data_IF_294810349192
#
_entry.id   IF_294810349192
#
_cell.length_a   1.000
_cell.length_b   1.000
_cell.length_c   1.000
_cell.angle_alpha   90.00
_cell.angle_beta   90.00
_cell.angle_gamma   90.00
#
_symmetry.space_group_name_H-M   'P 1'
#
loop_
_entity.id
_entity.type
_entity.pdbx_description
1 polymer ?
#
# COMPACT_ATOMS: atom_id res chain seq x y z
N UNK A 1 24.18 -13.18 4.02
CA UNK A 1 24.16 -11.96 2.65
C UNK A 1 22.90 -12.42 2.19
N UNK A 2 21.86 -11.58 2.20
CA UNK A 2 20.44 -11.57 1.43
C UNK A 2 21.59 -10.86 0.03
N UNK A 3 20.77 -11.02 -1.20
CA UNK A 3 21.43 -10.69 -2.42
C UNK A 3 20.88 -9.28 -2.62
N UNK A 4 21.65 -8.33 -3.53
CA UNK A 4 20.97 -6.79 -3.62
C UNK A 4 19.65 -6.71 -4.43
N UNK A 5 19.91 -7.97 -5.42
CA UNK A 5 17.96 -7.78 -5.58
C UNK A 5 17.41 -8.74 -4.98
N UNK A 6 17.48 -9.50 -3.83
CA UNK A 6 16.57 -9.58 -2.27
C UNK A 6 16.21 -8.07 -1.70
N UNK A 7 16.92 -7.22 -1.74
CA UNK A 7 16.39 -6.18 -0.71
C UNK A 7 15.50 -5.48 -1.84
N UNK A 8 15.66 -5.48 -3.17
CA UNK A 8 14.88 -4.30 -4.13
C UNK A 8 13.67 -5.68 -4.20
N UNK A 9 13.83 -6.64 -4.41
CA UNK A 9 12.41 -7.06 -4.08
C UNK A 9 11.36 -7.05 -3.07
N UNK A 10 11.64 -7.01 -1.75
CA UNK A 10 10.78 -7.05 -0.53
C UNK A 10 10.16 -5.82 -0.77
N UNK A 11 9.71 -4.41 -0.82
CA UNK A 11 9.43 -3.58 -1.04
C UNK A 11 8.15 -4.12 -2.36
N UNK A 12 8.51 -4.80 -3.28
CA UNK A 12 7.81 -4.87 -4.36
C UNK A 12 6.64 -5.55 -3.52
N UNK A 13 7.23 -7.02 -3.58
CA UNK A 13 6.72 -8.03 -3.13
C UNK A 13 5.23 -7.40 -1.71
N UNK A 14 6.12 -6.53 -0.90
CA UNK A 14 4.91 -5.83 0.00
C UNK A 14 3.94 -5.45 -0.20
N UNK A 15 4.18 -4.72 -1.61
CA UNK A 15 3.08 -3.99 -2.40
C UNK A 15 2.06 -4.79 -3.20
N UNK A 16 2.75 -5.62 -3.77
CA UNK A 16 1.81 -6.83 -4.52
C UNK A 16 0.97 -7.77 -3.95
N UNK A 17 1.59 -7.98 -2.48
CA UNK A 17 0.67 -8.69 -1.42
C UNK A 17 -0.38 -8.10 -0.98
N UNK A 18 0.09 -6.54 -0.86
CA UNK A 18 -1.02 -5.83 0.02
C UNK A 18 -2.52 -5.54 -1.12
N UNK A 19 -1.94 -5.48 -2.42
CA UNK A 19 -2.59 -5.15 -3.66
C UNK A 19 -3.39 -6.31 -3.47
N UNK A 20 -2.91 -7.56 -3.45
CA UNK A 20 -3.42 -9.02 -3.86
C UNK A 20 -4.30 -9.04 -2.57
N UNK A 21 -4.50 -8.76 -1.42
CA UNK A 21 -5.64 -8.93 -0.41
C UNK A 21 -6.28 -8.24 -0.60
N UNK A 22 -6.20 -6.68 -1.08
CA UNK A 22 -7.28 -6.08 -1.68
C UNK A 22 -8.02 -6.20 -2.51
N UNK A 23 -7.68 -6.76 -3.61
CA UNK A 23 -8.13 -7.57 -4.72
C UNK A 23 -9.32 -8.23 -4.32
N UNK A 24 -8.36 -9.22 -3.38
CA UNK A 24 -9.43 -10.56 -2.57
C UNK A 24 -10.64 -10.04 -1.79
N UNK A 25 -10.09 -9.10 -1.12
CA UNK A 25 -11.39 -8.39 -0.05
C UNK A 25 -11.79 -7.95 -0.47
N UNK A 26 -11.87 -6.66 -0.77
CA UNK A 26 -12.29 -5.37 -1.28
C UNK A 26 -13.37 -5.65 -2.43
N UNK A 27 -12.25 -6.31 -3.40
CA UNK A 27 -13.03 -6.92 -4.65
C UNK A 27 -14.21 -7.64 -5.24
N UNK A 28 -13.51 -8.90 -4.34
CA UNK A 28 -13.99 -9.99 -4.45
C UNK A 28 -15.15 -10.43 -3.49
N UNK A 29 -14.71 -9.89 -2.08
CA UNK A 29 -15.87 -10.55 -1.21
C UNK A 29 -16.66 -9.46 -0.73
N UNK A 30 -16.58 -8.30 -0.97
CA UNK A 30 -17.34 -6.59 -0.51
C UNK A 30 -18.68 -7.10 -1.48
N UNK A 31 -18.14 -7.17 -2.91
CA UNK A 31 -18.87 -7.07 -4.10
C UNK A 31 -20.78 -8.37 -3.94
N UNK A 32 -20.10 -9.59 -3.98
CA UNK A 32 -20.49 -10.35 -3.17
C UNK A 32 -21.61 -10.99 -1.78
N UNK A 33 -21.17 -10.45 -0.71
CA UNK A 33 -21.67 -10.12 0.51
C UNK A 33 -23.07 -8.70 0.42
N UNK A 34 -22.58 -8.21 -0.52
CA UNK A 34 -23.96 -6.46 -0.23
C UNK A 34 -25.21 -7.05 0.11
N UNK A 35 -25.65 -8.29 -0.33
CA UNK A 35 -27.36 -8.87 -0.50
C UNK A 35 -27.18 -9.12 1.05
N UNK A 36 -26.49 -9.41 2.26
CA UNK A 36 -27.10 -10.12 3.05
C UNK A 36 -26.51 -9.07 4.61
N UNK A 37 -25.36 -8.09 4.44
CA UNK A 37 -24.98 -7.48 5.29
C UNK A 37 -25.03 -5.89 4.76
N UNK A 38 -25.05 -4.86 5.77
CA UNK A 38 -24.92 -3.06 5.65
C UNK A 38 -23.49 -3.03 4.98
N UNK A 39 -23.66 -2.63 4.41
CA UNK A 39 -22.38 -2.22 3.44
C UNK A 39 -21.09 -1.75 4.26
N UNK A 40 -21.31 -0.66 5.08
CA UNK A 40 -21.05 0.35 5.72
C UNK A 40 -20.30 -0.89 7.02
N UNK A 41 -20.74 -1.96 7.33
CA UNK A 41 -20.07 -2.35 7.87
C UNK A 41 -18.90 -3.59 8.17
N UNK A 42 -19.20 -3.86 6.45
CA UNK A 42 -18.69 -4.99 5.77
C UNK A 42 -17.75 -3.97 5.56
N UNK A 43 -17.62 -3.00 5.08
CA UNK A 43 -16.03 -1.99 4.70
C UNK A 43 -15.13 -1.66 5.90
N UNK A 44 -16.24 -1.97 6.91
CA UNK A 44 -15.12 -1.20 8.33
C UNK A 44 -14.61 -2.58 8.64
N UNK A 45 -15.32 -3.44 8.86
CA UNK A 45 -14.72 -4.62 9.14
C UNK A 45 -13.32 -5.83 8.04
N UNK A 46 -13.61 -4.95 6.39
CA UNK A 46 -12.40 -5.44 5.94
C UNK A 46 -11.15 -4.15 6.36
N UNK A 47 -11.66 -3.10 6.32
CA UNK A 47 -10.50 -1.51 6.77
C UNK A 47 -9.68 -2.32 7.62
N UNK A 48 -9.70 -2.81 9.02
CA UNK A 48 -10.14 -3.76 10.25
C UNK A 48 -8.45 -4.66 10.11
N UNK A 49 -8.87 -5.83 8.87
CA UNK A 49 -8.64 -7.22 8.58
C UNK A 49 -7.53 -6.30 7.63
N UNK A 50 -8.00 -5.56 6.72
CA UNK A 50 -6.35 -4.71 5.84
C UNK A 50 -5.38 -4.17 6.90
N UNK A 51 -5.91 -3.16 7.78
CA UNK A 51 -4.33 -3.13 9.00
C UNK A 51 -3.62 -4.30 9.27
N UNK A 52 -4.92 -5.10 9.64
CA UNK A 52 -4.03 -6.16 10.43
C UNK A 52 -3.02 -6.93 9.61
N UNK A 53 -3.22 -7.20 8.13
CA UNK A 53 -2.88 -7.39 6.97
C UNK A 53 -1.24 -7.29 7.15
N UNK A 54 -1.57 -5.96 7.06
CA UNK A 54 -0.51 -5.10 6.83
C UNK A 54 0.89 -4.81 7.34
N UNK A 55 0.29 -5.24 8.93
CA UNK A 55 1.14 -4.67 9.81
C UNK A 55 1.47 -6.23 10.20
N UNK A 56 1.17 -7.72 9.98
CA UNK A 56 1.68 -8.91 9.96
C UNK A 56 2.85 -8.99 8.72
N UNK A 57 2.24 -8.31 7.82
CA UNK A 57 3.11 -8.40 6.34
C UNK A 57 4.75 -7.46 6.87
N UNK A 58 4.20 -6.53 7.19
CA UNK A 58 5.49 -5.59 8.17
C UNK A 58 6.32 -6.23 8.65
N UNK A 59 6.19 -6.94 9.73
CA UNK A 59 6.86 -7.60 10.97
C UNK A 59 7.63 -9.07 10.37
N UNK A 60 6.07 -9.94 9.25
CA UNK A 60 6.94 -10.73 8.67
C UNK A 60 8.38 -10.55 7.74
N UNK A 61 8.21 -9.34 6.90
CA UNK A 61 8.68 -8.96 5.90
C UNK A 61 10.02 -8.53 7.10
N UNK A 62 9.71 -7.32 7.71
CA UNK A 62 11.34 -7.18 8.94
C UNK A 62 11.95 -8.70 9.52
N UNK A 63 11.04 -9.37 9.94
CA UNK A 63 12.14 -10.32 10.29
C UNK A 63 12.63 -11.38 9.40
N UNK A 64 12.26 -11.74 8.13
CA UNK A 64 13.16 -12.27 7.60
C UNK A 64 13.86 -11.88 6.45
N UNK A 65 13.47 -10.53 6.17
CA UNK A 65 14.21 -9.97 5.01
C UNK A 65 15.02 -8.37 5.64
N UNK A 66 14.78 -8.23 6.81
CA UNK A 66 15.36 -7.29 7.54
C UNK A 66 14.70 -6.06 7.44
N UNK A 67 14.60 -4.99 8.64
CA UNK A 67 13.67 -3.60 9.12
C UNK A 67 13.60 -2.84 7.61
N UNK A 68 14.46 -2.29 7.31
CA UNK A 68 14.78 -1.62 6.08
C UNK A 68 14.21 -1.71 4.59
N UNK A 69 13.97 -2.80 4.16
CA UNK A 69 13.24 -3.22 3.12
C UNK A 69 12.22 -3.31 3.48
N UNK A 70 11.50 -4.20 4.59
CA UNK A 70 10.17 -3.91 5.44
C UNK A 70 9.83 -2.43 5.59
N UNK A 71 10.21 -1.43 5.95
CA UNK A 71 10.30 0.08 6.03
C UNK A 71 10.06 0.85 4.94
N UNK A 72 10.73 0.10 3.53
CA UNK A 72 10.79 0.48 2.16
C UNK A 72 9.35 0.41 1.90
N UNK A 73 8.69 -1.18 1.87
CA UNK A 73 7.41 -1.34 1.61
C UNK A 73 6.23 -1.00 2.39
N UNK A 74 6.45 -0.71 3.67
CA UNK A 74 5.40 0.22 4.28
C UNK A 74 5.20 1.81 3.89
N UNK A 75 6.52 2.52 3.58
CA UNK A 75 6.70 3.74 2.81
C UNK A 75 5.81 3.98 1.78
N UNK A 76 6.04 2.67 0.82
CA UNK A 76 5.61 2.77 -0.40
C UNK A 76 4.02 2.71 -0.01
N UNK A 77 3.70 1.88 0.74
CA UNK A 77 2.25 2.15 0.68
C UNK A 77 1.29 3.58 1.38
N UNK A 78 2.50 4.28 2.60
CA UNK A 78 1.69 5.45 3.47
C UNK A 78 1.73 6.06 2.07
N UNK A 79 2.59 6.14 1.08
CA UNK A 79 2.54 7.25 -0.08
C UNK A 79 1.58 7.49 -1.35
N UNK A 80 0.66 6.17 -0.91
CA UNK A 80 -0.17 5.99 -2.12
C UNK A 80 0.15 4.88 -3.38
N UNK A 81 1.02 4.42 -3.12
CA UNK A 81 1.90 3.56 -3.88
C UNK A 81 0.99 2.32 -4.77
N UNK A 82 1.19 1.54 -3.24
CA UNK A 82 -0.35 0.43 -3.46
C UNK A 82 -1.75 0.53 -4.26
N UNK A 83 -2.23 2.11 -3.87
CA UNK A 83 -3.69 2.51 -4.04
C UNK A 83 -3.25 2.99 -5.81
N UNK A 84 -2.54 3.15 -6.35
CA UNK A 84 -2.29 3.62 -7.31
C UNK A 84 -2.13 2.24 -8.21
N UNK A 85 -1.39 1.40 -8.16
CA UNK A 85 -1.68 -0.35 -8.97
C UNK A 85 -2.54 -0.75 -7.97
N UNK A 86 -3.49 -0.69 -7.40
CA UNK A 86 -4.38 -1.32 -7.28
C UNK A 86 -5.64 -1.15 -8.58
N UNK A 87 -5.45 0.58 -8.89
CA UNK A 87 -6.09 0.82 -10.25
C UNK A 87 -5.57 0.27 -11.30
N UNK A 88 -4.27 0.10 -11.64
CA UNK A 88 -3.53 -0.03 -12.88
C UNK A 88 -4.01 -1.42 -12.95
N UNK A 89 -4.05 -2.35 -11.91
CA UNK A 89 -4.06 -3.79 -12.18
C UNK A 89 -5.22 -4.48 -12.48
N UNK A 90 -6.51 -3.52 -11.94
CA UNK A 90 -7.81 -3.78 -12.09
C UNK A 90 -8.11 -2.69 -13.54
N UNK A 91 -7.41 -2.17 -14.32
CA UNK A 91 -6.99 -1.77 -15.59
C UNK A 91 -8.27 -0.74 -15.26
N UNK A 92 -8.62 0.10 -14.58
CA UNK A 92 -9.17 1.67 -14.11
C UNK A 92 -8.58 2.64 -14.11
N UNK A 93 -9.31 3.66 -14.89
CA UNK A 93 -8.84 4.98 -14.94
C UNK A 93 -8.90 5.36 -13.00
N UNK A 94 -7.67 6.22 -13.00
CA UNK A 94 -7.22 6.86 -11.46
C UNK A 94 -8.47 7.84 -11.45
N UNK A 95 -9.20 8.24 -9.92
CA UNK A 95 -9.88 8.67 -9.88
C UNK A 95 -9.44 10.63 -9.67
N UNK A 96 -10.41 11.24 -10.23
CA UNK A 96 -9.71 12.93 -10.36
C UNK A 96 -9.64 12.93 -9.04
N UNK A 97 -10.65 13.29 -8.09
CA UNK A 97 -10.59 12.91 -6.29
C UNK A 97 -10.57 11.54 -5.55
N UNK A 98 -10.05 11.92 -4.45
CA UNK A 98 -9.69 10.38 -3.68
C UNK A 98 -9.52 11.30 -2.23
N UNK A 99 -11.04 10.60 -1.92
CA UNK A 99 -11.47 10.72 -0.09
C UNK A 99 -10.97 10.00 0.33
N UNK A 100 -10.16 8.98 0.59
CA UNK A 100 -10.14 7.59 1.48
C UNK A 100 -8.35 8.01 2.17
N UNK A 101 -7.67 8.95 1.10
CA UNK A 101 -6.28 8.50 1.19
C UNK A 101 -6.13 9.23 2.45
N UNK A 102 -6.99 9.78 3.52
CA UNK A 102 -6.81 10.38 4.69
C UNK A 102 -4.91 10.00 5.58
N UNK A 103 -5.01 9.16 5.78
CA UNK A 103 -3.94 8.71 6.20
C UNK A 103 -2.34 8.90 5.61
N UNK A 104 -2.21 8.80 3.97
CA UNK A 104 -1.30 9.22 3.59
C UNK A 104 -0.66 10.66 3.72
N UNK A 105 0.69 11.25 3.59
CA UNK A 105 0.95 12.30 4.18
C UNK A 105 0.02 13.38 3.28
N UNK A 106 -0.24 13.81 2.29
CA UNK A 106 -0.92 14.90 1.83
C UNK A 106 -2.52 14.79 2.13
N UNK A 107 -2.89 13.32 2.25
CA UNK A 107 -4.09 13.25 2.72
C UNK A 107 -4.82 13.62 4.11
N UNK A 108 -3.94 13.83 5.04
CA UNK A 108 -3.48 14.18 6.41
C UNK A 108 -3.74 15.68 6.61
N UNK A 109 -2.85 16.35 5.41
CA UNK A 109 -3.38 17.76 5.20
C UNK A 109 -4.89 18.31 4.42
N UNK A 110 -4.64 17.22 3.19
CA UNK A 110 -5.82 17.99 1.98
C UNK A 110 -6.50 16.64 2.64
N UNK A 111 -7.81 16.76 3.28
CA UNK A 111 -9.09 15.42 3.37
C UNK A 111 -9.30 14.72 1.96
N UNK A 112 -9.04 15.57 1.37
CA UNK A 112 -9.57 15.33 -0.67
C UNK A 112 -8.33 15.61 -1.68
N UNK A 113 -7.78 14.46 -2.27
CA UNK A 113 -6.33 14.82 -2.93
C UNK A 113 -7.10 14.59 -4.61
N UNK A 114 -6.24 15.54 -5.11
CA UNK A 114 -6.39 15.45 -6.71
C UNK A 114 -5.69 14.18 -7.15
N UNK A 115 -6.12 13.68 -8.20
CA UNK A 115 -5.23 12.69 -9.37
C UNK A 115 -3.85 12.92 -8.66
N UNK A 116 -3.54 14.51 -9.64
CA UNK A 116 -1.68 15.06 -9.48
C UNK A 116 -1.22 14.82 -8.34
N UNK A 117 -1.91 15.22 -7.36
CA UNK A 117 -1.22 14.99 -5.30
C UNK A 117 -1.09 14.20 -5.29
N UNK A 118 -2.04 12.66 -5.79
CA UNK A 118 -1.56 11.26 -5.60
C UNK A 118 -0.62 10.55 -5.89
N UNK A 119 -0.31 11.24 -7.58
CA UNK A 119 0.64 10.32 -8.11
C UNK A 119 1.73 11.26 -7.69
N UNK A 120 2.08 12.66 -7.19
CA UNK A 120 3.14 13.67 -6.20
C UNK A 120 3.69 12.93 -5.28
N UNK A 121 2.58 12.79 -4.46
CA UNK A 121 2.68 11.88 -3.28
C UNK A 121 3.97 10.82 -3.07
N UNK A 122 2.72 10.07 -4.32
CA UNK A 122 3.72 8.55 -4.89
C UNK A 122 5.34 8.37 -5.37
N UNK A 123 5.00 9.43 -6.08
CA UNK A 123 6.61 9.30 -6.93
C UNK A 123 7.42 9.41 -5.32
N UNK A 124 7.18 10.64 -4.82
CA UNK A 124 8.06 11.15 -3.60
C UNK A 124 8.47 9.72 -2.67
N UNK A 125 7.23 8.94 -2.29
CA UNK A 125 7.39 7.64 -1.18
C UNK A 125 8.25 6.51 -2.30
N UNK A 126 7.97 6.99 -3.21
CA UNK A 126 9.17 5.57 -4.22
C UNK A 126 10.50 6.13 -3.96
N UNK A 127 10.86 7.37 -3.97
CA UNK A 127 12.27 8.44 -4.10
C UNK A 127 12.60 8.12 -2.68
N UNK A 128 11.96 8.41 -1.56
CA UNK A 128 12.38 8.01 -0.22
C UNK A 128 12.58 6.49 -0.16
N UNK A 129 11.84 5.22 -0.74
CA UNK A 129 12.27 4.07 -0.34
C UNK A 129 13.65 3.72 -0.99
N UNK A 130 13.58 4.02 -2.50
CA UNK A 130 15.29 3.53 -3.39
C UNK A 130 16.04 4.26 -2.27
N UNK A 131 16.05 5.77 -2.04
CA UNK A 131 17.39 6.25 -1.29
C UNK A 131 17.58 5.35 0.05
N UNK A 132 16.65 4.78 0.73
CA UNK A 132 16.56 4.28 1.99
C UNK A 132 17.31 2.88 1.54
N UNK A 133 17.12 2.45 1.03
CA UNK A 133 17.85 1.07 -0.05
C UNK A 133 19.00 1.26 -0.40
N UNK A 134 19.68 2.46 -0.90
CA UNK A 134 20.57 2.42 -1.64
C UNK A 134 21.37 2.86 -0.30
N UNK A 135 21.27 3.66 0.44
CA UNK A 135 22.00 3.82 2.16
C UNK A 135 22.33 2.71 2.83
N UNK A 136 21.26 2.00 2.98
CA UNK A 136 21.08 0.75 3.74
C UNK A 136 22.01 -0.65 3.03
N UNK A 137 22.42 -0.57 1.57
CA UNK A 137 23.35 -1.43 0.75
C UNK A 137 24.83 -1.00 1.15
N UNK A 138 25.24 -0.07 1.72
CA UNK A 138 26.57 0.49 1.51
C UNK A 138 27.35 0.80 2.85
N UNK A 139 26.14 0.53 4.47
CA UNK A 139 26.17 -0.07 5.36
C UNK A 139 26.77 -1.45 5.99
#
# INVERSE_FOLDING_TARGET
MLSLYTIFAVPALFILLSNLFDIFGYHFTLIRRTTTMPEKEIIRAYRINQIMFDLLLFIAAGLIFGWIPALSGITLKIFGVQDILYYLFLQKSLPEHWHWLRWTPFGFIKKILTKTQVIIQALVGVIISIVMLILFSHV
#
